data_IF_479161835228
#
_entry.id   IF_479161835228
#
_cell.length_a   1.000
_cell.length_b   1.000
_cell.length_c   1.000
_cell.angle_alpha   90.00
_cell.angle_beta   90.00
_cell.angle_gamma   90.00
#
_symmetry.space_group_name_H-M   'P 1'
#
loop_
_entity.id
_entity.type
_entity.pdbx_description
1 polymer ?
#
# COMPACT_ATOMS: atom_id res chain seq x y z
N UNK A 1 30.55 19.27 10.46
CA UNK A 1 30.08 19.22 9.15
C UNK A 1 29.49 18.18 8.89
N UNK A 2 29.03 18.75 7.47
CA UNK A 2 27.83 17.82 7.18
C UNK A 2 27.70 16.65 6.26
N UNK A 3 27.89 15.21 6.91
CA UNK A 3 28.01 14.17 6.69
C UNK A 3 26.83 14.04 5.39
N UNK A 4 27.30 13.77 3.88
CA UNK A 4 26.33 13.49 3.13
C UNK A 4 26.29 12.05 2.66
N UNK A 5 24.90 11.51 3.13
CA UNK A 5 24.38 9.97 2.61
C UNK A 5 23.91 9.73 1.11
N UNK A 6 24.91 8.90 0.84
CA UNK A 6 24.61 8.59 -0.52
C UNK A 6 23.46 7.55 -0.56
N UNK A 7 22.63 7.41 -1.33
CA UNK A 7 21.45 6.54 -1.46
C UNK A 7 21.74 5.73 -2.77
N UNK A 8 21.77 4.57 -2.81
CA UNK A 8 21.77 3.30 -3.41
C UNK A 8 20.59 2.89 -4.17
N UNK A 9 20.31 3.61 -5.58
CA UNK A 9 18.84 3.38 -6.32
C UNK A 9 19.05 1.51 -6.70
N UNK A 10 18.27 0.80 -6.20
CA UNK A 10 17.78 -0.24 -6.50
C UNK A 10 17.47 -0.12 -8.53
N UNK A 11 17.78 -1.18 -9.30
CA UNK A 11 17.09 -1.22 -10.62
C UNK A 11 16.42 -2.08 -10.64
N UNK A 12 15.62 -2.65 -10.46
CA UNK A 12 14.61 -3.85 -10.86
C UNK A 12 14.45 -4.39 -12.35
N UNK A 13 15.45 -5.45 -12.85
CA UNK A 13 15.13 -5.64 -14.18
C UNK A 13 13.78 -6.62 -14.30
N UNK A 14 12.67 -6.55 -15.22
CA UNK A 14 11.25 -7.15 -15.29
C UNK A 14 12.09 -7.95 -16.48
N UNK A 15 11.42 -9.05 -16.95
CA UNK A 15 12.13 -10.48 -17.73
C UNK A 15 10.48 -10.66 -18.15
N UNK A 16 10.98 -10.16 -19.16
CA UNK A 16 9.22 -10.56 -20.53
C UNK A 16 8.93 -11.99 -20.43
N UNK A 17 8.04 -12.44 -20.55
CA UNK A 17 7.70 -14.07 -20.67
C UNK A 17 7.15 -14.03 -21.91
N UNK A 18 7.60 -13.86 -23.03
CA UNK A 18 6.76 -14.24 -24.59
C UNK A 18 6.38 -15.99 -24.76
N UNK A 19 5.15 -16.56 -24.08
CA UNK A 19 5.13 -17.91 -24.69
C UNK A 19 4.76 -18.30 -26.13
N UNK A 20 5.77 -18.52 -26.81
CA UNK A 20 4.98 -18.68 -28.18
C UNK A 20 4.81 -20.49 -28.17
N UNK A 21 3.65 -20.69 -28.16
CA UNK A 21 3.22 -22.04 -28.61
C UNK A 21 3.35 -22.59 -29.78
N UNK A 22 4.01 -23.64 -30.04
CA UNK A 22 4.32 -24.16 -31.34
C UNK A 22 4.40 -26.02 -31.16
N UNK A 23 3.11 -26.38 -32.20
CA UNK A 23 2.63 -27.42 -31.94
C UNK A 23 3.42 -28.58 -32.63
N UNK A 24 3.63 -29.62 -31.88
CA UNK A 24 3.09 -30.64 -32.97
C UNK A 24 4.40 -31.71 -33.16
N UNK A 25 4.31 -33.17 -32.36
CA UNK A 25 4.47 -34.31 -32.64
C UNK A 25 5.84 -35.32 -33.29
N UNK A 26 6.63 -35.47 -32.62
CA UNK A 26 7.08 -37.15 -32.79
C UNK A 26 8.31 -37.56 -32.25
N UNK A 27 8.20 -39.29 -31.42
CA UNK A 27 9.38 -39.60 -30.85
C UNK A 27 10.33 -39.34 -31.55
N UNK A 28 11.31 -39.00 -30.39
CA UNK A 28 12.69 -40.09 -29.49
C UNK A 28 13.28 -39.24 -28.78
N UNK A 29 14.02 -40.56 -27.62
CA UNK A 29 14.07 -39.62 -26.64
C UNK A 29 15.03 -38.84 -26.20
N UNK A 30 15.25 -37.51 -25.13
CA UNK A 30 16.53 -37.29 -24.71
C UNK A 30 16.56 -36.62 -23.29
N UNK A 31 16.52 -38.01 -22.27
CA UNK A 31 16.34 -36.90 -20.32
C UNK A 31 17.98 -36.04 -20.76
N UNK A 32 17.60 -35.00 -20.96
CA UNK A 32 18.72 -34.20 -20.94
C UNK A 32 18.10 -32.67 -21.49
N UNK A 33 17.21 -32.18 -21.67
CA UNK A 33 17.03 -30.61 -21.31
C UNK A 33 15.86 -29.88 -20.30
N UNK A 34 15.44 -30.47 -19.72
CA UNK A 34 14.81 -30.14 -18.36
C UNK A 34 15.62 -29.70 -17.55
N UNK A 35 16.74 -30.58 -17.34
CA UNK A 35 17.72 -30.23 -16.27
C UNK A 35 18.39 -28.74 -16.33
N UNK A 36 18.80 -28.67 -17.32
CA UNK A 36 20.07 -27.03 -17.36
C UNK A 36 18.78 -25.94 -17.36
N UNK A 37 17.70 -26.15 -17.72
CA UNK A 37 16.83 -25.13 -17.09
C UNK A 37 16.34 -24.83 -15.82
N UNK A 38 16.39 -26.09 -14.91
CA UNK A 38 15.57 -25.93 -13.70
C UNK A 38 17.65 -25.74 -12.80
N UNK A 39 18.65 -26.19 -13.06
CA UNK A 39 19.72 -26.18 -12.86
C UNK A 39 20.14 -24.46 -12.88
N UNK A 40 20.37 -23.97 -13.94
CA UNK A 40 20.10 -21.97 -14.12
C UNK A 40 18.96 -21.43 -12.95
N UNK A 41 17.94 -22.12 -13.15
CA UNK A 41 16.77 -22.06 -11.82
C UNK A 41 17.20 -21.59 -10.66
N UNK A 42 18.07 -22.52 -10.23
CA UNK A 42 18.63 -22.69 -9.19
C UNK A 42 19.58 -21.76 -8.79
N UNK A 43 20.58 -21.80 -9.49
CA UNK A 43 21.70 -21.11 -9.56
C UNK A 43 20.73 -19.61 -9.36
N UNK A 44 20.51 -19.20 -10.09
CA UNK A 44 19.72 -17.82 -10.07
C UNK A 44 18.53 -17.67 -8.74
N UNK A 45 17.92 -18.58 -8.00
CA UNK A 45 17.43 -18.71 -6.64
C UNK A 45 18.16 -18.24 -5.62
N UNK A 46 19.44 -19.41 -5.93
CA UNK A 46 21.10 -19.44 -4.73
C UNK A 46 21.34 -17.87 -4.54
N UNK A 47 21.36 -17.47 -5.30
CA UNK A 47 22.09 -15.98 -5.37
C UNK A 47 20.96 -14.97 -5.19
N UNK A 48 20.22 -14.92 -5.01
CA UNK A 48 18.84 -14.01 -4.65
C UNK A 48 18.83 -14.22 -3.17
N UNK A 49 18.75 -15.47 -2.65
CA UNK A 49 19.31 -16.10 -1.38
C UNK A 49 19.91 -15.36 -0.61
N UNK A 50 21.07 -15.71 -1.28
CA UNK A 50 22.54 -14.64 -0.68
C UNK A 50 21.81 -13.39 -0.60
N UNK A 51 21.86 -12.39 -1.81
CA UNK A 51 21.46 -11.09 -1.89
C UNK A 51 20.48 -10.92 -0.42
N UNK A 52 19.11 -11.59 -0.10
CA UNK A 52 18.54 -11.52 0.66
C UNK A 52 19.37 -11.54 1.88
N UNK A 53 19.99 -12.57 2.36
CA UNK A 53 20.58 -12.83 3.67
C UNK A 53 21.38 -11.54 3.86
N UNK A 54 22.49 -11.34 2.75
CA UNK A 54 23.42 -10.38 3.08
C UNK A 54 22.48 -8.61 3.33
N UNK A 55 21.44 -8.53 2.93
CA UNK A 55 20.50 -7.08 2.93
C UNK A 55 19.78 -7.50 4.76
N UNK A 56 19.36 -8.54 4.98
CA UNK A 56 18.82 -9.36 6.38
C UNK A 56 19.77 -8.20 7.62
N UNK A 57 21.44 -9.56 7.24
CA UNK A 57 22.23 -8.59 7.74
C UNK A 57 22.56 -7.56 8.19
N UNK A 58 22.62 -6.79 7.31
CA UNK A 58 23.00 -5.15 6.85
C UNK A 58 21.85 -4.44 7.89
N UNK A 59 20.61 -4.91 7.85
CA UNK A 59 19.80 -4.22 8.54
C UNK A 59 19.41 -4.75 9.56
N UNK A 60 19.59 -5.60 9.96
CA UNK A 60 19.47 -6.56 11.53
C UNK A 60 21.13 -5.54 11.91
N UNK A 61 22.17 -5.17 11.38
CA UNK A 61 23.53 -4.52 12.18
C UNK A 61 22.75 -2.54 12.34
N UNK A 62 22.02 -2.37 11.29
CA UNK A 62 21.65 -0.66 11.87
C UNK A 62 20.80 -0.62 12.31
N UNK A 63 19.59 -1.55 12.48
CA UNK A 63 18.68 -1.92 13.78
C UNK A 63 19.19 -1.98 15.14
N UNK A 64 20.49 -2.55 15.52
CA UNK A 64 21.29 -2.73 16.51
C UNK A 64 22.45 -1.39 16.92
N UNK A 65 22.79 -0.62 15.36
CA UNK A 65 23.30 0.81 15.70
C UNK A 65 22.08 1.70 16.26
N UNK A 66 20.75 1.76 15.78
CA UNK A 66 20.26 2.67 15.94
C UNK A 66 19.34 2.30 17.33
N UNK A 67 19.30 1.17 18.14
CA UNK A 67 19.09 1.09 19.23
C UNK A 67 20.44 1.57 20.32
N UNK A 68 21.50 1.58 19.73
CA UNK A 68 22.45 2.37 20.77
C UNK A 68 22.35 3.49 21.00
N UNK A 69 21.98 4.08 19.54
CA UNK A 69 21.84 5.74 19.07
C UNK A 69 20.52 5.94 20.35
N UNK A 70 19.79 5.35 20.10
CA UNK A 70 18.29 5.85 20.58
C UNK A 70 18.78 5.67 22.51
N UNK A 71 19.46 4.69 22.42
CA UNK A 71 19.99 4.06 24.35
C UNK A 71 21.05 5.32 24.57
N UNK A 72 21.56 5.90 23.74
CA UNK A 72 22.60 6.78 24.39
C UNK A 72 21.87 7.97 24.65
N UNK A 73 20.94 8.46 23.64
CA UNK A 73 20.00 9.34 23.31
C UNK A 73 19.37 9.84 24.90
N UNK A 74 18.63 8.65 25.08
CA UNK A 74 18.30 8.25 26.41
C UNK A 74 19.20 8.87 28.06
N UNK A 75 20.12 8.29 27.69
CA UNK A 75 20.99 7.84 28.68
C UNK A 75 21.43 9.27 28.69
N UNK A 76 21.57 10.41 27.73
CA UNK A 76 21.80 11.82 28.19
C UNK A 76 21.08 12.68 29.13
N UNK A 77 20.01 12.27 29.72
CA UNK A 77 19.01 12.59 30.53
C UNK A 77 18.45 13.83 29.63
N UNK A 78 17.19 13.80 30.36
CA UNK A 78 16.22 15.47 29.69
C UNK A 78 16.89 16.33 29.48
N UNK A 79 17.07 17.16 28.56
CA UNK A 79 16.95 18.23 28.76
C UNK A 79 15.76 18.56 28.66
N UNK A 80 15.28 19.99 29.53
CA UNK A 80 14.03 20.06 29.68
C UNK A 80 13.84 20.65 28.42
N UNK A 81 13.76 20.61 27.30
CA UNK A 81 13.06 20.57 26.10
C UNK A 81 12.03 19.76 26.08
N UNK A 82 10.38 19.73 26.38
CA UNK A 82 9.64 19.06 26.51
C UNK A 82 9.87 18.77 24.90
N UNK A 83 10.23 17.26 24.42
CA UNK A 83 9.83 16.29 23.04
C UNK A 83 8.53 16.25 23.16
N UNK A 84 8.16 17.82 22.02
CA UNK A 84 6.65 18.21 21.78
C UNK A 84 6.75 16.69 20.63
N UNK A 85 5.98 15.46 20.87
CA UNK A 85 6.25 14.91 19.67
C UNK A 85 5.13 15.76 18.75
N UNK A 86 5.55 16.35 17.40
CA UNK A 86 5.03 17.00 16.89
C UNK A 86 3.74 16.44 16.18
N UNK A 87 2.88 16.98 15.63
CA UNK A 87 1.34 15.92 15.60
C UNK A 87 1.17 16.69 14.28
N UNK A 88 0.63 16.09 13.28
CA UNK A 88 -0.43 16.54 12.13
C UNK A 88 -1.86 15.90 12.00
N UNK A 89 -2.41 16.58 11.32
CA UNK A 89 -3.56 16.86 11.27
C UNK A 89 -4.42 16.00 9.92
N UNK A 90 -4.49 14.84 10.02
CA UNK A 90 -4.57 14.15 8.03
C UNK A 90 -6.30 14.53 8.12
N UNK A 91 -6.79 14.78 6.95
CA UNK A 91 -8.12 15.48 7.13
C UNK A 91 -8.93 13.99 6.45
N UNK A 92 -9.79 13.35 6.77
CA UNK A 92 -10.76 12.36 6.12
C UNK A 92 -11.84 13.08 5.42
N UNK A 93 -11.97 11.97 3.99
CA UNK A 93 -12.91 13.37 3.13
C UNK A 93 -14.52 11.98 2.86
N UNK A 94 -15.57 13.04 2.50
CA UNK A 94 -16.61 12.50 1.86
C UNK A 94 -16.47 13.04 0.40
N UNK A 95 -18.07 13.41 0.02
CA UNK A 95 -18.11 13.74 -1.09
C UNK A 95 -19.78 14.41 -1.68
N UNK A 96 -19.87 15.40 -2.11
CA UNK A 96 -21.38 16.13 -2.65
C UNK A 96 -21.89 15.11 -3.17
N UNK A 97 -22.88 15.69 -3.84
CA UNK A 97 -23.78 14.80 -4.82
C UNK A 97 -23.17 14.82 -6.09
N UNK A 98 -22.68 16.13 -6.77
CA UNK A 98 -21.44 16.12 -7.78
C UNK A 98 -20.29 15.76 -7.78
N UNK A 99 -20.09 15.11 -6.86
CA UNK A 99 -18.84 14.47 -6.46
C UNK A 99 -17.50 15.41 -5.82
N UNK A 100 -17.89 16.69 -5.55
CA UNK A 100 -17.33 17.95 -5.29
C UNK A 100 -16.66 17.40 -3.33
N UNK A 101 -15.43 16.70 -3.14
CA UNK A 101 -14.79 16.75 -2.23
C UNK A 101 -15.32 17.66 -1.14
N UNK A 102 -15.58 16.72 -0.02
CA UNK A 102 -15.77 17.27 0.83
C UNK A 102 -14.98 17.25 2.85
N UNK A 103 -13.99 17.82 3.72
CA UNK A 103 -13.52 17.06 4.54
C UNK A 103 -14.63 16.82 5.85
N UNK A 104 -14.64 15.63 6.38
CA UNK A 104 -15.68 15.47 7.05
C UNK A 104 -15.16 15.39 8.87
N UNK A 105 -14.16 14.99 8.88
CA UNK A 105 -13.41 14.68 9.95
C UNK A 105 -11.85 14.93 9.77
N UNK A 106 -11.29 14.63 11.00
CA UNK A 106 -9.23 14.78 11.42
C UNK A 106 -8.97 13.65 11.78
N UNK A 107 -8.02 13.55 11.57
CA UNK A 107 -7.22 12.30 12.61
C UNK A 107 -6.02 13.13 12.80
N UNK A 108 -5.81 13.17 13.96
CA UNK A 108 -4.43 13.57 14.54
C UNK A 108 -3.81 12.29 14.70
N UNK A 109 -2.21 12.25 13.87
CA UNK A 109 -1.62 11.60 14.17
C UNK A 109 -0.06 12.10 14.41
N UNK A 110 1.20 11.14 15.18
CA UNK A 110 2.40 12.27 15.13
C UNK A 110 2.83 11.76 13.78
N UNK A 111 3.65 13.04 13.73
CA UNK A 111 4.62 13.08 12.05
C UNK A 111 5.27 12.08 12.10
N UNK A 112 6.14 11.34 12.80
CA UNK A 112 7.11 10.21 12.88
C UNK A 112 6.48 8.90 13.05
N UNK A 113 4.98 8.82 12.77
CA UNK A 113 4.23 7.27 12.55
C UNK A 113 4.58 7.19 11.28
N UNK A 114 4.88 5.76 11.21
CA UNK A 114 5.00 4.95 9.80
C UNK A 114 3.53 4.94 8.89
N UNK A 115 4.25 5.40 7.86
CA UNK A 115 3.06 6.10 6.49
C UNK A 115 1.66 5.47 7.06
N UNK A 116 1.95 3.38 6.92
CA UNK A 116 1.01 2.17 6.80
C UNK A 116 0.05 2.59 7.90
N UNK A 117 0.58 2.99 9.17
CA UNK A 117 -0.15 2.74 10.55
C UNK A 117 -0.99 4.23 10.00
N UNK A 118 -0.49 5.54 9.46
CA UNK A 118 -1.62 6.57 9.24
C UNK A 118 -2.52 6.42 8.30
N UNK A 119 -2.33 5.52 7.46
CA UNK A 119 -3.40 4.91 6.73
C UNK A 119 -4.42 4.54 7.27
N UNK A 120 -4.00 2.91 8.38
CA UNK A 120 -4.50 2.22 9.16
C UNK A 120 -5.82 3.34 10.17
N UNK A 121 -4.85 4.68 10.25
CA UNK A 121 -5.72 5.57 11.33
C UNK A 121 -6.84 6.51 10.09
N UNK A 122 -6.65 6.33 8.92
CA UNK A 122 -7.29 7.22 7.95
C UNK A 122 -8.50 6.24 7.90
N UNK A 123 -8.20 4.80 7.24
CA UNK A 123 -9.12 4.12 6.90
C UNK A 123 -10.23 3.58 8.05
N UNK A 124 -9.79 3.61 9.46
CA UNK A 124 -10.79 3.65 10.32
C UNK A 124 -11.60 4.66 10.75
N UNK A 125 -11.05 5.69 10.32
CA UNK A 125 -11.87 6.92 10.63
C UNK A 125 -12.82 7.14 9.73
N UNK A 126 -12.46 6.71 8.47
CA UNK A 126 -13.28 6.95 7.30
C UNK A 126 -14.28 5.73 7.02
N UNK A 127 -14.01 4.44 7.50
CA UNK A 127 -15.00 3.92 7.72
C UNK A 127 -16.39 4.19 8.68
N UNK A 128 -15.79 4.45 9.93
CA UNK A 128 -16.62 5.33 11.22
C UNK A 128 -17.75 6.33 10.54
N UNK A 129 -17.06 7.16 10.17
CA UNK A 129 -17.70 8.52 9.80
C UNK A 129 -18.06 8.65 8.55
N UNK A 130 -17.82 8.24 7.21
CA UNK A 130 -18.57 8.03 5.87
C UNK A 130 -19.03 6.57 5.80
N UNK A 131 -18.85 5.25 6.19
CA UNK A 131 -19.16 4.49 6.00
C UNK A 131 -20.15 3.76 6.75
N UNK A 132 -20.45 3.93 7.61
CA UNK A 132 -21.38 3.58 9.19
C UNK A 132 -20.43 2.31 9.48
N UNK A 133 -19.58 2.17 9.71
CA UNK A 133 -18.69 0.78 9.81
C UNK A 133 -18.68 -0.18 9.33
N UNK A 134 -18.37 -0.05 8.20
CA UNK A 134 -18.05 -1.13 6.88
C UNK A 134 -16.43 -1.15 7.08
N UNK A 135 -16.16 -2.56 7.60
CA UNK A 135 -15.08 -2.40 7.81
C UNK A 135 -14.34 -2.57 6.61
N UNK A 136 -12.49 -2.05 6.50
CA UNK A 136 -11.68 -2.41 5.28
C UNK A 136 -10.43 -2.85 5.96
N UNK A 137 -9.20 -3.86 5.70
CA UNK A 137 -8.36 -3.65 5.92
C UNK A 137 -7.25 -2.96 5.14
N UNK A 138 -6.37 -2.20 5.73
CA UNK A 138 -5.00 -1.63 5.20
C UNK A 138 -3.76 -3.09 5.20
N UNK A 139 -3.47 -2.95 3.48
CA UNK A 139 -2.88 -4.58 3.57
C UNK A 139 -1.38 -3.98 3.99
N UNK A 140 -0.57 -3.42 3.35
CA UNK A 140 0.37 -2.93 2.86
C UNK A 140 0.90 -1.79 1.63
N UNK A 141 1.94 -1.25 2.17
CA UNK A 141 2.52 -0.55 0.38
C UNK A 141 3.42 -0.98 -0.09
N UNK A 142 3.73 -1.26 -1.33
CA UNK A 142 4.37 -1.85 -2.16
C UNK A 142 4.71 -0.49 -3.19
N UNK A 143 6.23 -0.73 -3.63
CA UNK A 143 6.68 0.10 -4.87
C UNK A 143 6.40 -0.53 -6.46
N UNK A 144 5.93 -0.30 -7.06
CA UNK A 144 5.31 -0.85 -8.98
C UNK A 144 5.68 0.42 -9.89
N UNK A 145 6.86 0.25 -10.50
CA UNK A 145 7.61 0.87 -11.29
C UNK A 145 7.96 2.42 -10.40
N UNK A 146 8.68 2.38 -9.03
CA UNK A 146 9.28 3.33 -8.54
C UNK A 146 7.94 4.36 -7.97
N UNK A 147 6.83 3.77 -7.32
CA UNK A 147 6.01 4.24 -7.42
C UNK A 147 5.14 3.59 -6.09
N UNK A 148 4.85 4.18 -5.04
CA UNK A 148 4.66 3.81 -3.70
C UNK A 148 2.92 3.76 -3.71
N UNK A 149 2.12 2.34 -3.93
CA UNK A 149 0.72 1.85 -3.77
C UNK A 149 0.41 1.55 -2.64
N UNK A 150 -0.27 2.27 -1.82
CA UNK A 150 -1.53 1.48 -1.29
C UNK A 150 -2.68 0.23 -1.72
N UNK A 151 -2.12 -0.75 -0.89
CA UNK A 151 -3.55 -1.71 -1.31
C UNK A 151 -4.20 -2.04 -0.18
N UNK A 152 -5.77 -1.59 -0.47
CA UNK A 152 -6.65 -1.98 0.56
C UNK A 152 -7.86 -2.41 0.47
N UNK A 153 -8.20 -3.25 0.74
CA UNK A 153 -9.48 -4.21 0.97
C UNK A 153 -10.68 -4.24 1.59
N UNK A 154 -11.88 -3.42 0.85
CA UNK A 154 -13.02 -3.61 1.40
C UNK A 154 -13.61 -4.81 1.70
N UNK A 155 -13.77 -4.92 2.84
CA UNK A 155 -15.08 -6.28 3.58
C UNK A 155 -16.61 -5.81 3.12
N UNK A 156 -17.25 -6.49 1.98
CA UNK A 156 -18.30 -6.61 2.07
C UNK A 156 -19.28 -6.85 3.60
N UNK A 157 -20.09 -6.22 3.43
CA UNK A 157 -20.78 -6.00 4.60
C UNK A 157 -22.44 -7.44 4.27
N UNK A 158 -23.31 -7.70 5.29
CA UNK A 158 -23.86 -9.04 4.77
C UNK A 158 -25.08 -8.33 3.90
N UNK A 159 -25.50 -6.96 3.90
CA UNK A 159 -26.55 -6.62 3.55
C UNK A 159 -28.17 -6.94 3.88
N UNK A 160 -28.17 -7.53 5.04
CA UNK A 160 -28.97 -7.84 5.94
C UNK A 160 -29.82 -6.97 6.00
N UNK A 161 -31.21 -6.88 6.32
CA UNK A 161 -31.92 -5.57 6.96
C UNK A 161 -31.71 -4.78 8.02
N UNK A 162 -31.00 -3.75 8.01
CA UNK A 162 -30.19 -2.77 8.95
C UNK A 162 -29.20 -2.95 8.90
N UNK A 163 -28.49 -3.65 7.61
CA UNK A 163 -26.94 -4.15 8.35
C UNK A 163 -26.89 -3.29 6.70
N UNK A 164 -25.40 -2.53 6.45
CA UNK A 164 -24.59 -1.94 5.31
C UNK A 164 -23.92 -3.23 4.89
N UNK A 165 -23.54 -2.67 3.03
CA UNK A 165 -23.12 -3.57 2.29
C UNK A 165 -22.03 -2.21 1.55
N UNK A 166 -21.35 -2.46 0.45
CA UNK A 166 -20.52 -2.30 -0.01
C UNK A 166 -21.04 -1.82 -2.00
N UNK A 167 -21.78 -3.37 -1.77
CA UNK A 167 -22.02 -3.32 -3.23
C UNK A 167 -23.93 -2.63 -2.93
N UNK A 168 -24.53 -2.93 -2.15
CA UNK A 168 -25.89 -2.46 -1.86
C UNK A 168 -26.43 -0.96 -1.80
N UNK A 169 -25.36 -0.63 -0.87
CA UNK A 169 -25.63 0.89 -0.37
C UNK A 169 -24.46 2.18 -0.93
N UNK A 170 -23.69 1.27 -1.55
CA UNK A 170 -22.43 2.36 -1.85
C UNK A 170 -22.43 1.86 -3.54
N UNK A 171 -22.26 1.23 -3.85
CA UNK A 171 -21.51 1.21 -5.37
C UNK A 171 -22.84 1.11 -6.02
N UNK A 172 -24.20 1.80 -5.99
CA UNK A 172 -25.35 1.89 -6.40
C UNK A 172 -25.79 2.86 -6.88
N UNK A 173 -25.44 3.30 -8.00
CA UNK A 173 -25.85 4.55 -8.84
C UNK A 173 -25.08 5.77 -9.13
N UNK A 174 -24.95 6.48 -10.27
CA UNK A 174 -24.03 7.09 -10.40
C UNK A 174 -23.16 8.28 -9.78
N UNK A 175 -24.58 8.69 -9.28
CA UNK A 175 -24.00 9.79 -7.57
C UNK A 175 -23.19 9.13 -6.86
N UNK A 176 -23.95 7.83 -5.87
CA UNK A 176 -24.11 6.99 -4.60
C UNK A 176 -22.45 6.54 -5.08
N UNK A 177 -22.15 5.98 -6.47
CA UNK A 177 -20.69 5.47 -6.75
C UNK A 177 -19.83 6.83 -6.92
N UNK A 178 -20.09 7.79 -7.33
CA UNK A 178 -19.08 8.65 -7.74
C UNK A 178 -18.64 9.23 -6.28
N UNK A 179 -19.59 9.44 -5.48
CA UNK A 179 -19.32 10.02 -3.86
C UNK A 179 -18.49 8.58 -3.11
N UNK A 180 -19.04 7.85 -3.10
CA UNK A 180 -18.11 6.80 -2.75
C UNK A 180 -16.48 6.66 -3.40
N UNK A 181 -16.20 6.78 -4.56
CA UNK A 181 -15.07 6.94 -5.05
C UNK A 181 -14.11 7.51 -4.45
N UNK A 182 -14.86 9.14 -4.38
CA UNK A 182 -14.43 10.70 -4.35
C UNK A 182 -13.94 10.38 -2.63
N UNK A 183 -14.48 9.87 -1.93
CA UNK A 183 -14.32 9.70 -0.21
C UNK A 183 -13.26 8.17 -0.30
N UNK A 184 -13.08 7.64 -0.53
CA UNK A 184 -11.93 6.37 -0.57
C UNK A 184 -10.96 6.72 -1.09
N UNK A 185 -10.95 7.83 -2.59
CA UNK A 185 -9.56 8.10 -2.92
C UNK A 185 -8.64 9.30 -2.44
N UNK A 186 -9.80 10.00 -2.09
CA UNK A 186 -9.53 11.03 -2.14
C UNK A 186 -8.81 11.62 -0.07
N UNK A 187 -9.28 10.62 0.53
CA UNK A 187 -8.93 10.13 1.72
C UNK A 187 -7.56 9.45 2.24
N UNK A 188 -7.34 8.45 0.87
CA UNK A 188 -6.20 7.94 1.02
C UNK A 188 -5.20 8.93 0.08
N UNK A 189 -5.40 9.32 -0.88
CA UNK A 189 -3.95 10.06 -1.96
C UNK A 189 -3.99 11.22 -1.07
N UNK A 190 -4.73 11.81 -0.43
CA UNK A 190 -4.46 13.16 -0.05
C UNK A 190 -3.71 14.11 -0.71
N UNK A 191 -4.27 14.27 -2.14
CA UNK A 191 -4.29 15.03 -3.27
C UNK A 191 -3.32 16.55 -2.96
N UNK A 192 -4.01 17.08 -1.79
CA UNK A 192 -3.55 18.47 -1.30
C UNK A 192 -2.63 18.41 -0.18
N UNK A 193 -1.66 17.25 0.21
CA UNK A 193 -0.55 17.10 0.89
C UNK A 193 0.74 16.91 0.40
N UNK A 194 1.42 18.16 0.64
CA UNK A 194 2.56 18.48 0.41
C UNK A 194 3.41 17.91 0.42
N UNK A 195 3.50 17.08 1.12
CA UNK A 195 4.83 15.91 1.83
C UNK A 195 4.70 15.19 0.84
N UNK A 196 5.84 13.88 1.83
CA UNK A 196 5.49 12.87 0.88
C UNK A 196 5.05 11.88 1.39
N UNK A 197 4.26 11.34 0.34
CA UNK A 197 3.01 10.45 0.48
C UNK A 197 2.84 9.26 -0.21
N UNK A 198 2.16 8.42 -0.10
CA UNK A 198 1.78 7.29 -1.59
C UNK A 198 1.80 8.16 -2.77
N UNK A 199 1.80 7.39 -4.13
CA UNK A 199 1.52 7.56 -5.29
C UNK A 199 0.35 7.00 -5.74
N UNK A 200 -0.14 6.13 -5.02
CA UNK A 200 -1.52 5.56 -5.84
C UNK A 200 -2.34 4.44 -4.57
N UNK A 201 -3.07 4.13 -4.98
CA UNK A 201 -4.01 3.74 -4.21
C UNK A 201 -4.93 2.07 -5.01
N UNK A 202 -4.55 1.25 -4.69
CA UNK A 202 -5.48 0.04 -4.82
C UNK A 202 -6.44 -0.86 -4.18
N UNK A 203 -7.70 -0.71 -4.46
CA UNK A 203 -8.51 -0.95 -3.94
C UNK A 203 -9.20 -2.38 -4.08
N UNK A 204 -9.74 -2.97 -3.25
CA UNK A 204 -10.47 -4.54 -3.50
C UNK A 204 -11.09 -5.00 -2.79
N UNK A 205 -12.40 -5.65 -2.80
CA UNK A 205 -13.68 -5.69 -2.55
C UNK A 205 -13.23 -7.66 -1.98
N UNK A 206 -13.33 -7.70 -0.51
CA UNK A 206 -12.93 -8.95 -0.26
C UNK A 206 -11.78 -10.31 -1.11
N UNK A 207 -10.89 -9.31 -1.20
CA UNK A 207 -9.50 -9.42 -2.07
C UNK A 207 -9.95 -9.40 -3.41
N UNK A 208 -11.06 -9.66 -4.00
CA UNK A 208 -10.94 -9.23 -5.32
C UNK A 208 -10.86 -8.14 -6.22
N UNK A 209 -10.91 -8.11 -7.13
CA UNK A 209 -11.14 -6.92 -8.03
C UNK A 209 -12.68 -5.91 -7.95
N UNK A 210 -12.97 -4.80 -7.71
CA UNK A 210 -14.07 -4.20 -8.42
C UNK A 210 -14.05 -4.22 -9.70
N UNK A 211 -15.37 -4.82 -10.05
CA UNK A 211 -15.79 -4.59 -11.69
C UNK A 211 -17.26 -4.38 -11.45
N UNK A 212 -17.52 -3.19 -11.00
CA UNK A 212 -18.85 -2.37 -10.77
C UNK A 212 -19.20 -1.59 -11.96
N UNK A 213 -20.47 -1.03 -12.42
CA UNK A 213 -20.31 0.06 -13.72
C UNK A 213 -20.59 1.32 -12.55
N UNK A 214 -20.77 1.48 -11.33
CA UNK A 214 -21.52 2.68 -10.73
C UNK A 214 -19.75 2.77 -10.29
N UNK A 215 -18.96 2.22 -10.13
CA UNK A 215 -17.77 2.57 -9.48
C UNK A 215 -16.55 1.79 -10.08
N UNK A 216 -16.13 2.42 -11.73
CA UNK A 216 -15.74 2.20 -12.41
C UNK A 216 -14.14 2.34 -12.16
N UNK A 217 -14.15 3.28 -11.23
CA UNK A 217 -12.81 4.13 -11.09
C UNK A 217 -11.88 3.18 -10.37
N UNK A 218 -12.38 2.24 -9.19
CA UNK A 218 -11.81 1.54 -8.35
C UNK A 218 -11.53 -0.02 -9.25
N UNK A 219 -11.98 0.23 -10.33
CA UNK A 219 -11.27 -1.60 -11.17
C UNK A 219 -9.41 -1.22 -11.20
N UNK A 220 -9.33 -0.15 -11.37
CA UNK A 220 -7.73 0.30 -11.40
C UNK A 220 -6.87 0.71 -10.23
N UNK A 221 -5.79 0.63 -10.49
CA UNK A 221 -4.47 1.37 -9.62
C UNK A 221 -4.82 3.26 -9.75
N UNK A 222 -5.03 3.61 -9.01
CA UNK A 222 -5.84 4.69 -9.18
C UNK A 222 -4.49 5.72 -8.51
N UNK A 223 -3.76 6.63 -9.56
CA UNK A 223 -2.51 7.77 -8.96
C UNK A 223 -2.86 8.97 -8.15
N UNK A 224 -2.52 9.64 -7.57
CA UNK A 224 -2.32 11.32 -7.26
C UNK A 224 -2.14 11.96 -8.15
#
# INVERSE_FOLDING_TARGET
MKKQIKWITLTAVLLSMALFVACGNTKNGTAGADADSKDELIATLEEKVEELEADNLALKEENEALKIEIAELKAAGPNDEIIVEEEEELPVFGAEEDGTMTQVFSVVVKTDEPLLNKMQMLGDALSAEVFVGLSMDILDITTVDGKDILHVDLKEGSGAVGEKSWIFDYFQGSTGGQMTETALLETFLQREYGGLWIDGVKITLDGETIQFDHVPTLADTVLR
#
